data_IF_755707517257
#
_entry.id   IF_755707517257
#
_cell.length_a   1.000
_cell.length_b   1.000
_cell.length_c   1.000
_cell.angle_alpha   90.00
_cell.angle_beta   90.00
_cell.angle_gamma   90.00
#
_symmetry.space_group_name_H-M   'P 1'
#
loop_
_entity.id
_entity.type
_entity.pdbx_description
1 polymer ?
#
# COMPACT_ATOMS: atom_id res chain seq x y z
N UNK A 1 -62.81 5.86 -95.00
CA UNK A 1 -62.59 4.61 -94.34
C UNK A 1 -64.28 4.71 -93.72
N UNK A 2 -65.07 3.91 -93.24
CA UNK A 2 -66.09 3.98 -91.82
C UNK A 2 -64.89 3.72 -90.51
N UNK A 3 -66.36 4.95 -89.90
CA UNK A 3 -64.87 5.28 -88.51
C UNK A 3 -65.86 4.29 -87.85
N UNK A 4 -64.74 3.33 -87.10
CA UNK A 4 -64.89 2.11 -86.03
C UNK A 4 -65.14 2.87 -84.76
N UNK A 5 -65.99 2.65 -84.00
CA UNK A 5 -65.87 3.09 -82.27
C UNK A 5 -65.36 1.54 -81.39
N UNK A 6 -64.81 1.64 -80.42
CA UNK A 6 -64.84 0.72 -79.24
C UNK A 6 -65.19 0.90 -78.10
N UNK A 7 -65.87 0.29 -77.56
CA UNK A 7 -66.43 0.49 -75.99
C UNK A 7 -66.21 -0.88 -75.72
N UNK A 8 -66.19 -0.70 -74.07
CA UNK A 8 -66.36 -1.85 -73.34
C UNK A 8 -67.16 -1.43 -71.62
N UNK A 9 -67.71 -2.04 -71.31
CA UNK A 9 -68.61 -2.00 -69.69
C UNK A 9 -67.24 -2.40 -68.79
N UNK A 10 -66.48 -3.29 -69.12
CA UNK A 10 -65.53 -3.81 -68.43
C UNK A 10 -64.90 -2.87 -67.42
N UNK A 11 -64.81 -2.93 -66.44
CA UNK A 11 -63.64 -1.97 -65.34
C UNK A 11 -62.39 -2.47 -64.93
N UNK A 12 -61.41 -2.14 -65.52
CA UNK A 12 -60.10 -2.94 -65.28
C UNK A 12 -59.26 -2.45 -64.58
N UNK A 13 -58.63 -2.43 -63.78
CA UNK A 13 -57.79 -1.38 -63.15
C UNK A 13 -56.26 -1.19 -64.12
N UNK A 14 -55.85 0.19 -64.75
CA UNK A 14 -54.92 0.31 -65.37
C UNK A 14 -55.27 0.24 -66.75
N UNK A 15 -56.70 -0.05 -67.37
CA UNK A 15 -56.81 -0.14 -68.67
C UNK A 15 -57.58 1.04 -69.09
N UNK A 16 -57.20 2.28 -69.75
CA UNK A 16 -57.43 2.68 -70.87
C UNK A 16 -57.80 2.61 -71.98
N UNK A 17 -59.06 2.13 -72.57
CA UNK A 17 -59.42 1.91 -74.20
C UNK A 17 -59.77 3.31 -74.57
N UNK A 18 -59.47 3.39 -75.47
CA UNK A 18 -59.80 5.13 -77.01
C UNK A 18 -60.82 4.23 -78.14
N UNK A 19 -61.99 5.65 -78.06
CA UNK A 19 -62.95 5.18 -79.06
C UNK A 19 -62.63 4.89 -80.56
N UNK A 20 -61.17 4.82 -80.75
CA UNK A 20 -60.08 4.74 -81.77
C UNK A 20 -59.63 3.32 -82.23
N UNK A 21 -60.26 2.63 -80.90
CA UNK A 21 -59.16 0.97 -81.14
C UNK A 21 -58.17 1.03 -79.89
N UNK A 22 -57.29 2.18 -79.74
CA UNK A 22 -55.73 2.33 -79.15
C UNK A 22 -56.19 2.11 -77.96
N UNK A 23 -55.31 1.35 -76.82
CA UNK A 23 -55.44 1.22 -75.88
C UNK A 23 -54.18 1.31 -74.68
N UNK A 24 -53.94 2.03 -73.62
CA UNK A 24 -53.09 1.54 -72.59
C UNK A 24 -53.21 1.03 -71.51
N UNK A 25 -52.22 0.05 -70.91
CA UNK A 25 -52.32 -0.94 -69.67
C UNK A 25 -51.56 -0.59 -68.80
N UNK A 26 -51.41 0.12 -67.10
CA UNK A 26 -50.69 0.21 -66.32
C UNK A 26 -50.80 -0.97 -65.42
N UNK A 27 -49.80 -1.77 -65.15
CA UNK A 27 -49.93 -3.19 -64.89
C UNK A 27 -49.55 -2.40 -63.10
N UNK A 28 -49.55 -1.58 -62.46
CA UNK A 28 -48.87 -1.04 -61.07
C UNK A 28 -50.41 -1.98 -60.11
N UNK A 29 -51.10 -1.98 -60.53
CA UNK A 29 -52.17 -2.55 -59.54
C UNK A 29 -52.01 -4.20 -59.14
N UNK A 30 -51.28 -4.58 -59.89
CA UNK A 30 -50.82 -6.14 -60.28
C UNK A 30 -49.31 -6.24 -59.98
N UNK A 31 -48.50 -5.82 -58.92
CA UNK A 31 -47.33 -5.77 -58.23
C UNK A 31 -47.31 -6.98 -56.96
N UNK A 32 -48.61 -7.21 -56.72
CA UNK A 32 -48.59 -8.58 -56.01
C UNK A 32 -48.21 -9.83 -56.89
N UNK A 33 -48.19 -10.24 -57.94
CA UNK A 33 -47.62 -11.30 -58.84
C UNK A 33 -46.47 -11.68 -58.94
N UNK A 34 -46.30 -12.96 -58.22
CA UNK A 34 -44.68 -13.51 -58.04
C UNK A 34 -44.07 -14.18 -58.91
N UNK A 35 -42.73 -14.04 -59.20
CA UNK A 35 -42.09 -14.38 -60.33
C UNK A 35 -42.54 -15.73 -61.27
N UNK A 36 -43.01 -15.18 -62.75
CA UNK A 36 -43.77 -16.18 -63.49
C UNK A 36 -45.30 -16.55 -63.27
N UNK A 37 -45.69 -16.23 -62.01
CA UNK A 37 -47.12 -16.12 -61.46
C UNK A 37 -47.90 -15.40 -63.03
N UNK A 38 -49.45 -15.45 -63.95
CA UNK A 38 -49.76 -15.28 -64.49
C UNK A 38 -51.28 -14.56 -64.18
N UNK A 39 -51.48 -13.79 -64.65
CA UNK A 39 -52.88 -12.71 -64.50
C UNK A 39 -53.59 -12.43 -65.92
N UNK A 40 -54.40 -13.53 -66.55
CA UNK A 40 -55.21 -13.45 -67.38
C UNK A 40 -55.73 -12.33 -67.39
N UNK A 41 -56.32 -10.84 -67.98
CA UNK A 41 -57.47 -10.19 -67.85
C UNK A 41 -58.21 -10.34 -69.63
N UNK A 42 -59.18 -10.42 -69.26
CA UNK A 42 -60.05 -10.81 -70.45
C UNK A 42 -61.11 -9.42 -70.46
N UNK A 43 -60.92 -8.73 -71.69
CA UNK A 43 -62.11 -7.58 -71.60
C UNK A 43 -62.96 -7.65 -72.95
N UNK A 44 -63.87 -7.72 -72.75
CA UNK A 44 -65.17 -7.95 -73.89
C UNK A 44 -65.13 -6.55 -74.47
N UNK A 45 -64.91 -6.15 -75.42
CA UNK A 45 -65.18 -4.79 -76.40
C UNK A 45 -66.32 -5.40 -77.69
N UNK A 46 -67.09 -4.19 -77.16
CA UNK A 46 -67.79 -3.95 -78.45
C UNK A 46 -67.38 -3.15 -79.80
N UNK A 47 -67.30 -3.25 -80.94
CA UNK A 47 -67.32 -2.11 -81.59
C UNK A 47 -68.54 -1.89 -83.03
N UNK A 48 -68.23 -1.05 -82.99
CA UNK A 48 -69.65 -0.08 -83.51
C UNK A 48 -69.60 0.13 -85.20
N UNK A 49 -70.16 0.02 -85.79
CA UNK A 49 -69.93 0.59 -86.98
C UNK A 49 -70.94 2.36 -86.86
N UNK A 50 -70.91 3.33 -87.96
CA UNK A 50 -71.62 4.49 -87.82
C UNK A 50 -72.63 4.34 -88.12
N UNK A 51 -73.24 3.17 -88.17
CA UNK A 51 -74.82 2.85 -88.04
C UNK A 51 -75.79 1.78 -87.09
N UNK A 52 -74.90 1.68 -86.72
CA UNK A 52 -74.76 0.89 -85.65
C UNK A 52 -74.89 -0.55 -85.01
N UNK A 53 -74.59 -1.21 -86.06
CA UNK A 53 -74.15 -2.83 -86.10
C UNK A 53 -73.33 -2.95 -85.36
N UNK A 54 -73.51 -3.90 -84.03
CA UNK A 54 -71.65 -4.20 -83.66
C UNK A 54 -71.83 -5.45 -83.73
N UNK A 55 -70.14 -5.69 -83.45
CA UNK A 55 -69.24 -6.73 -83.45
C UNK A 55 -68.71 -7.17 -82.06
N UNK A 56 -68.72 -8.30 -81.39
CA UNK A 56 -68.13 -8.32 -80.20
C UNK A 56 -66.41 -9.17 -80.20
N UNK A 57 -65.46 -8.76 -79.81
CA UNK A 57 -64.17 -9.47 -79.35
C UNK A 57 -63.93 -9.54 -78.11
N UNK A 58 -62.99 -10.29 -77.82
CA UNK A 58 -62.34 -9.85 -76.30
C UNK A 58 -60.62 -9.63 -76.46
N UNK A 59 -60.23 -8.44 -76.05
CA UNK A 59 -59.02 -8.11 -75.37
C UNK A 59 -58.66 -9.10 -74.27
N UNK A 60 -57.63 -9.89 -74.63
CA UNK A 60 -56.97 -10.61 -73.53
C UNK A 60 -55.44 -9.96 -73.33
N UNK A 61 -55.63 -9.64 -72.17
CA UNK A 61 -53.96 -9.09 -71.41
C UNK A 61 -53.56 -10.06 -70.19
N UNK A 62 -51.92 -10.59 -70.76
CA UNK A 62 -51.86 -11.56 -69.53
C UNK A 62 -50.55 -10.61 -69.09
N UNK A 63 -50.80 -10.17 -67.64
CA UNK A 63 -50.17 -10.10 -66.56
C UNK A 63 -48.97 -10.70 -66.22
N UNK A 64 -47.30 -10.99 -66.04
CA UNK A 64 -46.53 -12.10 -65.92
C UNK A 64 -46.06 -11.33 -64.51
N UNK A 65 -46.18 -11.64 -63.44
CA UNK A 65 -45.35 -11.26 -62.42
C UNK A 65 -43.63 -11.32 -62.22
N UNK A 66 -42.98 -10.52 -61.58
CA UNK A 66 -41.87 -10.14 -61.33
C UNK A 66 -40.85 -10.60 -60.21
N UNK A 67 -39.82 -10.97 -59.78
CA UNK A 67 -39.39 -11.27 -58.09
C UNK A 67 -39.22 -10.02 -57.99
N UNK A 68 -39.82 -9.26 -56.80
CA UNK A 68 -39.76 -7.48 -56.48
C UNK A 68 -38.53 -8.01 -55.32
N UNK A 69 -37.89 -6.59 -55.35
CA UNK A 69 -37.11 -6.75 -54.33
C UNK A 69 -37.68 -6.38 -52.80
N UNK A 70 -37.38 -6.83 -52.00
CA UNK A 70 -37.66 -6.82 -50.05
C UNK A 70 -37.48 -4.99 -50.07
N UNK A 71 -38.57 -4.44 -49.30
CA UNK A 71 -38.54 -3.30 -48.39
C UNK A 71 -38.29 -3.51 -47.37
N UNK A 72 -36.97 -2.94 -46.82
CA UNK A 72 -36.37 -2.82 -45.64
C UNK A 72 -36.48 -1.58 -45.12
N UNK A 73 -36.92 -1.67 -43.30
CA UNK A 73 -36.33 -0.29 -43.06
C UNK A 73 -34.90 0.16 -41.97
N UNK A 74 -34.46 1.35 -42.20
CA UNK A 74 -33.66 0.92 -41.86
C UNK A 74 -34.05 1.02 -39.59
N UNK A 75 -33.18 0.78 -39.04
CA UNK A 75 -33.33 0.40 -37.84
C UNK A 75 -32.12 1.10 -36.96
N UNK A 76 -32.33 1.45 -36.17
CA UNK A 76 -31.39 2.95 -34.76
C UNK A 76 -31.95 2.20 -33.56
N UNK A 77 -30.78 2.06 -32.57
CA UNK A 77 -30.93 1.91 -31.34
C UNK A 77 -29.76 2.57 -30.56
N UNK A 78 -30.23 2.62 -29.37
CA UNK A 78 -28.65 3.20 -28.57
C UNK A 78 -28.75 2.81 -26.93
N UNK A 79 -27.33 2.33 -26.59
CA UNK A 79 -26.96 1.71 -25.52
C UNK A 79 -25.72 2.56 -24.97
N UNK A 80 -26.02 2.18 -23.29
CA UNK A 80 -24.62 2.49 -22.91
C UNK A 80 -23.91 1.67 -22.89
N UNK A 81 -22.19 1.98 -23.01
CA UNK A 81 -20.96 0.86 -22.73
C UNK A 81 -21.57 0.16 -21.59
N UNK A 82 -21.10 -1.21 -21.68
CA UNK A 82 -21.18 -2.02 -20.50
C UNK A 82 -22.07 -2.71 -20.49
N UNK A 83 -23.26 -1.99 -21.64
CA UNK A 83 -24.80 -3.05 -21.46
C UNK A 83 -25.02 -3.54 -22.76
N UNK A 84 -25.99 -4.39 -22.97
CA UNK A 84 -26.54 -5.23 -23.73
C UNK A 84 -27.78 -4.75 -24.34
N UNK A 85 -27.93 -4.73 -25.41
CA UNK A 85 -28.82 -4.41 -26.14
C UNK A 85 -29.84 -5.83 -27.14
N UNK A 86 -31.12 -5.54 -26.89
CA UNK A 86 -31.92 -6.85 -28.81
C UNK A 86 -32.29 -5.73 -29.06
N UNK A 87 -33.14 -6.41 -30.06
CA UNK A 87 -34.07 -5.55 -31.47
C UNK A 87 -34.12 -6.33 -32.47
N UNK A 88 -34.63 -5.75 -33.48
CA UNK A 88 -34.88 -6.21 -34.88
C UNK A 88 -34.93 -5.25 -36.09
N UNK A 89 -34.48 -6.20 -37.27
CA UNK A 89 -34.62 -5.24 -38.48
C UNK A 89 -36.44 -5.52 -38.96
N UNK A 90 -36.86 -4.36 -39.50
CA UNK A 90 -38.00 -4.50 -40.15
C UNK A 90 -37.84 -4.81 -41.75
N UNK A 91 -38.34 -5.56 -42.49
CA UNK A 91 -38.63 -5.38 -43.69
C UNK A 91 -39.89 -6.50 -44.31
N UNK A 92 -40.49 -6.08 -45.51
CA UNK A 92 -41.72 -6.64 -46.22
C UNK A 92 -41.54 -7.05 -47.32
N UNK A 93 -42.06 -7.83 -48.25
CA UNK A 93 -42.27 -8.48 -49.94
C UNK A 93 -43.14 -8.44 -50.22
N UNK A 94 -43.81 -7.41 -51.41
CA UNK A 94 -44.86 -7.35 -51.61
C UNK A 94 -45.62 -9.14 -52.61
N UNK A 95 -44.46 -9.45 -53.10
CA UNK A 95 -44.48 -10.82 -53.89
C UNK A 95 -44.53 -11.76 -52.67
N UNK A 96 -44.31 -11.86 -51.57
CA UNK A 96 -44.09 -12.94 -50.23
C UNK A 96 -45.85 -12.95 -49.34
N UNK A 97 -46.34 -14.13 -48.98
CA UNK A 97 -47.41 -14.49 -48.41
C UNK A 97 -46.80 -13.61 -47.02
N UNK A 98 -47.95 -13.37 -45.98
CA UNK A 98 -47.23 -12.83 -44.93
C UNK A 98 -46.74 -13.91 -43.93
N UNK A 99 -46.67 -14.96 -44.41
CA UNK A 99 -46.08 -15.91 -43.54
C UNK A 99 -44.59 -16.77 -44.15
N UNK A 100 -44.03 -15.91 -45.33
CA UNK A 100 -42.88 -16.19 -46.13
C UNK A 100 -41.82 -15.45 -44.96
N UNK A 101 -40.34 -16.06 -45.01
CA UNK A 101 -39.40 -15.65 -44.25
C UNK A 101 -38.30 -14.78 -45.20
N UNK A 102 -38.05 -13.60 -44.96
CA UNK A 102 -36.88 -13.03 -45.30
C UNK A 102 -35.34 -13.38 -45.13
N UNK A 103 -34.68 -13.30 -44.89
CA UNK A 103 -33.48 -14.00 -44.52
C UNK A 103 -32.46 -12.29 -44.30
N UNK A 104 -31.45 -12.35 -43.08
CA UNK A 104 -31.22 -11.11 -42.97
C UNK A 104 -29.80 -11.87 -42.53
N UNK A 105 -29.12 -10.79 -43.32
CA UNK A 105 -27.02 -11.51 -43.14
C UNK A 105 -26.37 -9.62 -43.16
N UNK A 106 -25.18 -9.40 -42.80
CA UNK A 106 -24.27 -8.66 -42.65
C UNK A 106 -22.60 -9.29 -42.82
N UNK A 107 -21.92 -8.85 -43.39
CA UNK A 107 -20.50 -8.92 -43.72
C UNK A 107 -19.76 -8.17 -42.75
N UNK A 108 -20.23 -7.38 -42.13
CA UNK A 108 -19.79 -6.46 -40.69
C UNK A 108 -19.27 -7.02 -39.67
N UNK A 109 -17.88 -7.13 -39.08
CA UNK A 109 -17.05 -7.97 -38.03
C UNK A 109 -16.93 -6.84 -36.70
N UNK A 110 -18.63 -6.35 -36.42
CA UNK A 110 -18.44 -5.40 -35.33
C UNK A 110 -18.61 -5.81 -34.25
N UNK A 111 -17.62 -5.66 -33.42
CA UNK A 111 -17.31 -6.30 -31.93
C UNK A 111 -18.94 -6.47 -31.33
N UNK A 112 -19.29 -7.32 -30.34
CA UNK A 112 -20.47 -7.21 -29.80
C UNK A 112 -21.57 -7.42 -30.21
N UNK A 113 -21.59 -8.08 -32.23
CA UNK A 113 -22.64 -7.76 -32.44
C UNK A 113 -22.98 -9.25 -32.91
N UNK A 114 -24.00 -9.36 -32.40
CA UNK A 114 -24.99 -10.57 -33.38
C UNK A 114 -26.30 -11.05 -34.25
N UNK A 115 -26.13 -10.43 -35.55
CA UNK A 115 -27.50 -10.60 -36.16
C UNK A 115 -27.92 -11.86 -36.54
N UNK A 116 -29.26 -12.10 -36.31
CA UNK A 116 -29.55 -13.73 -36.72
C UNK A 116 -30.15 -13.54 -38.24
N UNK A 117 -30.51 -14.81 -38.43
CA UNK A 117 -30.84 -14.42 -39.97
C UNK A 117 -32.52 -14.31 -40.17
N UNK A 118 -33.13 -14.39 -38.86
CA UNK A 118 -34.47 -13.90 -38.54
C UNK A 118 -34.92 -12.36 -38.53
N UNK A 119 -33.85 -11.25 -38.55
CA UNK A 119 -33.33 -10.25 -38.72
C UNK A 119 -33.32 -9.39 -36.93
N UNK A 120 -33.89 -10.95 -35.87
CA UNK A 120 -33.14 -9.97 -34.97
C UNK A 120 -31.90 -10.08 -34.32
N UNK A 121 -31.38 -9.02 -33.82
CA UNK A 121 -30.00 -8.82 -33.18
C UNK A 121 -29.62 -8.71 -31.72
N UNK A 122 -28.41 -8.89 -31.68
CA UNK A 122 -28.29 -8.93 -30.15
C UNK A 122 -26.81 -7.72 -30.63
N UNK A 123 -26.48 -6.85 -29.19
CA UNK A 123 -25.07 -5.85 -29.29
C UNK A 123 -24.87 -5.79 -27.64
N UNK A 124 -23.68 -6.00 -27.87
CA UNK A 124 -22.98 -5.68 -26.52
C UNK A 124 -21.61 -5.14 -26.63
N UNK A 125 -22.08 -4.32 -25.73
CA UNK A 125 -21.23 -2.57 -25.48
C UNK A 125 -20.04 -2.32 -24.18
N UNK A 126 -19.45 -3.67 -24.32
CA UNK A 126 -18.63 -3.48 -22.82
C UNK A 126 -17.26 -3.78 -23.73
N UNK A 127 -16.80 -3.41 -24.83
CA UNK A 127 -15.67 -2.86 -25.59
C UNK A 127 -15.48 -2.00 -25.56
N UNK A 128 -16.41 -0.90 -25.26
CA UNK A 128 -16.34 0.78 -25.29
C UNK A 128 -15.82 1.45 -24.52
N UNK A 129 -15.51 0.99 -23.61
CA UNK A 129 -15.21 1.81 -22.42
C UNK A 129 -13.70 2.58 -22.65
N UNK A 130 -13.39 2.54 -23.64
CA UNK A 130 -12.49 4.22 -24.20
C UNK A 130 -13.48 5.43 -24.23
N UNK A 131 -14.93 5.08 -24.35
CA UNK A 131 -15.50 6.54 -24.52
C UNK A 131 -15.79 7.17 -23.30
N UNK A 132 -15.87 8.55 -23.29
CA UNK A 132 -15.84 9.39 -22.02
C UNK A 132 -17.49 9.63 -21.47
N UNK A 133 -17.71 9.96 -20.04
CA UNK A 133 -19.36 10.13 -19.88
C UNK A 133 -19.96 11.22 -20.79
N UNK A 134 -20.47 10.90 -21.77
CA UNK A 134 -21.57 11.40 -22.44
C UNK A 134 -21.27 11.25 -24.06
N UNK A 135 -19.73 11.25 -24.30
CA UNK A 135 -19.21 10.86 -25.64
C UNK A 135 -19.95 9.71 -25.75
N UNK A 136 -20.40 10.03 -27.22
CA UNK A 136 -21.27 8.76 -28.51
C UNK A 136 -20.36 8.55 -29.57
N UNK A 137 -20.47 6.98 -29.90
CA UNK A 137 -19.77 6.01 -31.18
C UNK A 137 -21.43 5.73 -31.97
N UNK A 138 -21.15 6.30 -32.93
CA UNK A 138 -22.20 5.85 -33.83
C UNK A 138 -21.56 4.91 -34.43
N UNK A 139 -22.38 3.67 -34.72
CA UNK A 139 -21.89 2.39 -35.37
C UNK A 139 -23.29 1.87 -36.46
N UNK A 140 -22.66 2.00 -37.62
CA UNK A 140 -23.14 1.66 -38.91
C UNK A 140 -23.06 0.51 -39.63
N UNK A 141 -24.18 -0.68 -39.80
CA UNK A 141 -23.78 -1.96 -39.96
C UNK A 141 -24.79 -1.75 -41.37
N UNK A 142 -24.61 -1.98 -42.24
CA UNK A 142 -25.01 -2.77 -43.70
C UNK A 142 -25.57 -4.57 -43.21
N UNK A 143 -27.13 -3.69 -43.60
CA UNK A 143 -27.51 -5.45 -43.56
C UNK A 143 -28.42 -5.83 -45.00
N UNK A 144 -28.07 -6.62 -45.27
CA UNK A 144 -28.75 -7.09 -46.80
C UNK A 144 -29.67 -8.12 -46.52
N UNK A 145 -30.87 -7.92 -46.84
CA UNK A 145 -32.21 -8.45 -46.83
C UNK A 145 -32.44 -9.20 -48.17
N UNK A 146 -32.73 -10.80 -48.09
CA UNK A 146 -33.07 -11.39 -49.09
C UNK A 146 -34.32 -11.85 -48.93
N UNK A 147 -35.22 -12.25 -50.23
CA UNK A 147 -36.00 -12.65 -50.00
C UNK A 147 -36.20 -14.30 -50.65
N UNK A 148 -37.00 -15.77 -50.61
CA UNK A 148 -36.93 -16.73 -51.19
C UNK A 148 -36.60 -17.01 -52.50
N UNK A 149 -36.28 -16.00 -53.52
CA UNK A 149 -36.20 -16.63 -54.33
C UNK A 149 -34.50 -15.49 -55.18
N UNK A 150 -33.97 -14.74 -54.28
CA UNK A 150 -32.90 -14.24 -54.55
C UNK A 150 -32.83 -12.81 -55.01
N UNK A 151 -34.23 -12.13 -54.79
CA UNK A 151 -33.80 -10.70 -54.61
C UNK A 151 -33.44 -10.28 -53.60
N UNK A 152 -32.58 -8.73 -53.11
CA UNK A 152 -32.06 -8.22 -52.25
C UNK A 152 -32.32 -6.99 -52.22
N UNK A 153 -32.27 -6.45 -51.08
CA UNK A 153 -32.16 -4.94 -50.89
C UNK A 153 -30.74 -4.61 -49.40
N UNK A 154 -30.36 -3.49 -49.04
CA UNK A 154 -29.10 -3.36 -48.35
C UNK A 154 -30.28 -1.63 -47.11
N UNK A 155 -29.87 -2.36 -45.98
CA UNK A 155 -30.86 -1.44 -45.42
C UNK A 155 -29.90 -0.88 -44.31
N UNK A 156 -29.61 -0.22 -43.29
CA UNK A 156 -28.43 0.67 -42.36
C UNK A 156 -29.08 0.08 -40.98
N UNK A 157 -28.12 -0.80 -40.18
CA UNK A 157 -28.98 -0.87 -38.49
C UNK A 157 -27.93 0.22 -37.79
N UNK A 158 -27.95 1.23 -37.40
CA UNK A 158 -27.41 1.98 -36.24
C UNK A 158 -27.53 1.67 -35.28
N UNK A 159 -26.35 1.64 -34.34
CA UNK A 159 -26.34 1.75 -32.88
C UNK A 159 -25.47 3.00 -32.28
N UNK A 160 -26.18 4.21 -31.42
CA UNK A 160 -25.52 4.78 -30.83
C UNK A 160 -24.87 4.10 -29.48
N UNK A 161 -23.73 4.26 -29.16
CA UNK A 161 -23.36 3.83 -27.78
C UNK A 161 -22.88 5.03 -27.41
N UNK A 162 -23.42 5.31 -26.08
CA UNK A 162 -23.06 6.58 -25.31
C UNK A 162 -22.09 5.72 -24.41
N UNK A 163 -20.81 6.85 -23.60
CA UNK A 163 -19.95 6.65 -22.83
C UNK A 163 -20.66 6.77 -21.66
N UNK A 164 -20.13 6.15 -20.98
CA UNK A 164 -20.21 6.06 -19.01
C UNK A 164 -18.79 6.88 -18.57
N UNK A 165 -18.23 6.86 -17.42
CA UNK A 165 -17.09 7.26 -16.77
C UNK A 165 -16.83 6.27 -15.92
N UNK A 166 -15.51 5.90 -16.22
CA UNK A 166 -14.91 5.08 -15.79
C UNK A 166 -14.02 5.13 -14.81
N UNK A 167 -13.95 4.42 -13.41
CA UNK A 167 -13.35 4.79 -12.64
C UNK A 167 -11.82 4.57 -12.44
N UNK A 168 -10.77 5.27 -12.16
CA UNK A 168 -9.13 4.84 -12.41
C UNK A 168 -8.93 3.85 -11.42
N UNK A 169 -7.95 2.82 -11.91
CA UNK A 169 -7.45 2.29 -11.51
C UNK A 169 -6.04 2.37 -11.02
N UNK A 170 -5.72 1.79 -9.32
CA UNK A 170 -4.59 2.01 -8.93
C UNK A 170 -3.73 0.37 -8.77
N UNK A 171 -2.43 0.67 -9.69
CA UNK A 171 -2.20 -0.78 -9.49
C UNK A 171 -0.55 -0.72 -8.81
N UNK A 172 0.12 -1.55 -8.17
CA UNK A 172 1.59 -1.61 -7.71
C UNK A 172 1.29 -2.53 -6.30
N UNK A 173 2.56 -1.98 -5.60
CA UNK A 173 2.36 -2.06 -4.23
C UNK A 173 2.14 -0.91 -3.24
N UNK A 174 1.28 -1.27 -2.28
CA UNK A 174 0.66 -0.47 -1.21
C UNK A 174 0.77 -0.50 -0.13
N UNK A 175 2.17 -1.47 0.23
CA UNK A 175 2.37 -1.97 1.76
C UNK A 175 3.92 -1.78 1.25
N UNK A 176 4.62 -1.64 2.59
CA UNK A 176 6.22 -1.87 3.21
C UNK A 176 6.20 -2.21 4.22
N UNK A 177 7.49 -2.30 4.68
CA UNK A 177 7.62 -3.06 5.82
C UNK A 177 9.35 -2.49 6.76
N UNK A 178 9.65 -2.04 7.45
CA UNK A 178 10.82 -1.50 8.26
C UNK A 178 10.99 -2.04 9.28
N UNK A 179 12.27 -2.43 9.76
CA UNK A 179 12.30 -1.96 11.37
C UNK A 179 13.41 -1.23 11.69
N UNK A 180 13.21 -0.41 12.84
CA UNK A 180 14.48 0.66 13.23
C UNK A 180 15.55 -0.02 13.63
N UNK A 181 16.02 0.82 13.97
CA UNK A 181 17.73 0.55 14.46
C UNK A 181 18.09 1.86 14.96
N UNK A 182 19.56 1.78 15.43
CA UNK A 182 19.92 3.11 15.97
C UNK A 182 19.96 4.62 15.36
N UNK A 183 19.51 5.22 16.43
CA UNK A 183 19.71 7.06 15.53
C UNK A 183 21.02 7.03 14.90
N UNK A 184 20.85 7.32 13.57
CA UNK A 184 21.71 7.43 12.56
C UNK A 184 21.49 6.47 11.63
N UNK A 185 20.60 5.35 11.54
CA UNK A 185 20.72 4.41 10.51
C UNK A 185 19.83 4.87 9.88
N UNK A 186 20.08 4.16 8.50
CA UNK A 186 18.96 4.42 7.51
C UNK A 186 18.35 3.32 6.63
N UNK A 187 17.07 2.80 7.59
CA UNK A 187 15.94 2.19 7.18
C UNK A 187 15.15 2.27 6.36
N UNK A 188 14.71 1.59 4.82
CA UNK A 188 14.59 1.67 3.60
C UNK A 188 13.60 1.10 3.17
N UNK A 189 12.39 1.19 2.73
CA UNK A 189 11.32 0.36 1.55
C UNK A 189 11.00 0.99 0.69
N UNK A 190 10.93 0.20 -0.34
CA UNK A 190 10.68 0.70 -1.81
C UNK A 190 9.48 -0.64 -2.26
N UNK A 191 8.53 0.32 -3.71
CA UNK A 191 7.78 -0.34 -3.98
C UNK A 191 7.29 0.76 -5.42
N UNK A 192 6.36 0.22 -6.11
CA UNK A 192 6.14 1.04 -7.69
C UNK A 192 4.56 1.24 -7.39
N UNK A 193 4.17 2.02 -8.06
CA UNK A 193 2.70 2.82 -7.73
C UNK A 193 2.39 3.29 -9.27
N UNK A 194 1.01 2.52 -10.48
CA UNK A 194 0.70 3.13 -11.45
C UNK A 194 -0.77 3.69 -11.09
N UNK A 195 -1.30 4.58 -12.13
CA UNK A 195 -2.92 4.79 -12.35
C UNK A 195 -3.13 4.82 -13.77
N UNK A 196 -4.26 3.95 -13.71
CA UNK A 196 -4.49 4.20 -15.62
C UNK A 196 -6.18 4.29 -15.29
N UNK A 197 -6.83 5.11 -16.62
CA UNK A 197 -7.87 5.03 -16.75
C UNK A 197 -8.36 4.65 -18.34
N UNK A 198 -9.44 3.99 -18.33
CA UNK A 198 -10.23 3.59 -19.38
C UNK A 198 -10.66 4.90 -20.56
N UNK A 199 -11.05 5.58 -20.43
CA UNK A 199 -11.55 6.65 -20.77
C UNK A 199 -11.01 7.30 -21.28
N UNK A 200 -11.15 7.71 -22.97
CA UNK A 200 -9.84 8.01 -23.58
C UNK A 200 -9.51 9.55 -23.47
N UNK A 201 -8.41 9.89 -23.13
CA UNK A 201 -8.10 11.34 -22.87
C UNK A 201 -8.32 11.59 -21.43
N UNK A 202 -8.68 10.54 -20.43
CA UNK A 202 -8.12 10.55 -19.09
C UNK A 202 -6.94 10.11 -18.87
N UNK A 203 -6.16 10.54 -18.39
CA UNK A 203 -4.89 10.10 -18.04
C UNK A 203 -4.28 10.98 -16.82
N UNK A 204 -4.96 10.13 -15.87
CA UNK A 204 -3.96 10.53 -14.52
C UNK A 204 -2.89 10.30 -14.23
N UNK A 205 -2.47 10.90 -13.17
CA UNK A 205 -0.78 10.66 -13.13
C UNK A 205 -0.77 10.74 -11.22
N UNK A 206 -0.10 9.80 -10.61
CA UNK A 206 0.30 10.43 -9.42
C UNK A 206 2.27 11.55 -9.69
N UNK A 207 2.14 12.38 -9.51
CA UNK A 207 3.28 13.40 -9.29
C UNK A 207 4.05 13.35 -8.58
N UNK A 208 5.52 13.18 -9.36
CA UNK A 208 6.62 13.12 -8.02
C UNK A 208 6.25 13.82 -7.05
N UNK A 209 6.72 13.55 -5.55
CA UNK A 209 6.65 14.18 -4.56
C UNK A 209 6.99 13.64 -3.44
N UNK A 210 7.38 14.15 -2.67
CA UNK A 210 7.75 13.96 -1.46
C UNK A 210 6.65 14.29 -0.21
N UNK A 211 6.26 12.85 0.71
CA UNK A 211 4.86 13.04 1.59
C UNK A 211 5.60 12.85 2.72
N UNK A 212 5.59 13.55 3.89
CA UNK A 212 5.94 13.00 5.49
C UNK A 212 4.73 12.23 6.12
N UNK A 213 5.26 11.23 6.56
CA UNK A 213 4.27 10.52 7.69
C UNK A 213 4.35 10.78 9.33
N UNK A 214 4.05 9.91 9.66
CA UNK A 214 4.20 10.49 11.42
C UNK A 214 5.70 9.95 11.65
N UNK A 215 6.13 8.38 11.16
CA UNK A 215 7.54 7.87 11.72
C UNK A 215 8.44 8.31 10.39
N UNK A 216 8.30 8.72 9.41
CA UNK A 216 9.23 8.96 8.27
C UNK A 216 8.75 9.96 7.05
N UNK A 217 9.01 9.61 5.77
CA UNK A 217 8.57 10.25 4.53
C UNK A 217 8.76 9.42 3.50
N UNK A 218 7.96 9.48 2.43
CA UNK A 218 8.10 8.91 0.93
C UNK A 218 7.84 9.61 0.29
N UNK A 219 8.93 9.55 -0.81
CA UNK A 219 9.41 9.92 -1.85
C UNK A 219 9.24 8.90 -3.25
N UNK A 220 8.15 9.69 -4.46
CA UNK A 220 7.98 9.05 -5.34
C UNK A 220 8.56 9.96 -6.36
N UNK A 221 9.06 8.88 -7.11
CA UNK A 221 9.53 9.62 -8.65
C UNK A 221 9.48 8.76 -9.28
N UNK A 222 8.63 9.37 -10.93
CA UNK A 222 8.45 7.99 -12.03
C UNK A 222 7.90 6.46 -11.32
N UNK A 223 6.99 6.96 -10.93
CA UNK A 223 5.93 5.72 -10.13
C UNK A 223 6.00 4.73 -9.38
N UNK A 224 7.85 4.73 -8.68
CA UNK A 224 8.49 3.68 -7.79
C UNK A 224 8.68 5.06 -6.67
N UNK A 225 8.57 4.63 -5.45
CA UNK A 225 8.04 5.36 -3.94
C UNK A 225 9.36 4.50 -3.21
N UNK A 226 9.89 5.38 -2.44
CA UNK A 226 10.64 4.78 -1.34
C UNK A 226 10.66 5.86 0.34
N UNK A 227 10.15 4.93 0.73
CA UNK A 227 9.81 5.15 2.38
C UNK A 227 11.31 5.23 2.99
N UNK A 228 11.66 6.21 3.66
CA UNK A 228 12.29 6.52 4.62
C UNK A 228 12.39 6.74 6.03
N UNK A 229 12.40 5.45 6.62
CA UNK A 229 12.60 5.53 8.49
C UNK A 229 13.27 6.90 9.07
N UNK A 230 12.17 8.19 9.91
CA UNK A 230 12.94 9.22 10.76
C UNK A 230 12.88 7.80 12.20
N UNK A 231 14.42 7.32 12.33
CA UNK A 231 15.05 6.72 13.64
C UNK A 231 14.10 7.63 14.58
N UNK A 232 14.57 8.72 14.95
CA UNK A 232 14.14 9.61 15.87
C UNK A 232 12.76 9.60 16.86
N UNK A 233 11.89 9.17 15.36
CA UNK A 233 10.23 9.38 15.71
C UNK A 233 10.20 7.81 15.90
N UNK A 234 11.06 6.87 15.72
CA UNK A 234 10.71 5.02 15.93
C UNK A 234 11.37 4.72 17.46
N UNK A 235 12.38 5.36 18.01
CA UNK A 235 13.10 5.17 18.87
C UNK A 235 11.86 4.23 20.19
N UNK A 236 11.63 5.00 20.63
CA UNK A 236 10.37 4.74 21.20
C UNK A 236 9.74 3.57 21.46
N UNK A 237 9.77 2.54 20.28
CA UNK A 237 8.97 1.04 20.18
C UNK A 237 9.64 0.13 20.54
N UNK A 238 9.48 -0.64 22.09
CA UNK A 238 9.73 -1.43 22.05
C UNK A 238 10.34 -2.42 21.55
N UNK A 239 10.70 -3.79 21.48
CA UNK A 239 11.20 -4.87 20.68
C UNK A 239 9.93 -5.55 20.46
N UNK A 240 10.00 -5.72 18.75
CA UNK A 240 8.39 -6.28 18.30
C UNK A 240 7.47 -5.08 18.05
N UNK A 241 7.34 -4.39 18.57
CA UNK A 241 6.54 -3.53 18.35
C UNK A 241 5.89 -3.24 16.98
N UNK A 242 4.50 -2.39 17.22
CA UNK A 242 4.56 -2.41 16.05
C UNK A 242 3.36 -1.25 16.05
N UNK A 243 3.85 -0.50 14.60
CA UNK A 243 2.81 0.67 14.88
C UNK A 243 3.26 0.86 12.84
N UNK A 244 1.86 1.77 12.48
CA UNK A 244 1.83 1.34 10.89
C UNK A 244 1.68 3.26 10.48
N UNK A 245 2.43 3.64 9.74
CA UNK A 245 2.23 5.06 9.25
C UNK A 245 2.12 4.92 7.98
N UNK A 246 1.07 5.51 7.61
CA UNK A 246 -0.02 5.58 6.38
C UNK A 246 0.09 6.94 5.44
N UNK A 247 0.58 6.86 4.81
CA UNK A 247 1.29 7.67 3.28
C UNK A 247 -0.34 7.85 2.61
N UNK A 248 -0.84 8.93 2.16
CA UNK A 248 -2.13 9.00 0.85
C UNK A 248 -1.51 10.00 -0.10
N UNK A 249 -1.12 9.22 -1.15
CA UNK A 249 -0.57 9.54 -2.24
C UNK A 249 -2.55 10.23 -3.14
N UNK A 250 -2.35 11.42 -3.86
CA UNK A 250 -3.07 11.82 -4.68
C UNK A 250 -2.85 11.97 -6.14
N UNK A 251 -3.82 11.37 -7.10
CA UNK A 251 -3.29 11.58 -8.48
C UNK A 251 -3.92 12.98 -8.88
N UNK A 252 -3.51 13.57 -9.71
CA UNK A 252 -4.06 14.71 -10.79
C UNK A 252 -5.55 14.85 -11.13
N UNK A 253 -6.20 13.89 -10.51
CA UNK A 253 -7.71 13.63 -11.44
C UNK A 253 -8.30 13.56 -9.53
N UNK A 254 -7.64 13.49 -8.62
CA UNK A 254 -8.33 13.73 -7.54
C UNK A 254 -7.91 12.19 -6.48
N UNK A 255 -7.59 11.18 -7.46
CA UNK A 255 -7.91 10.07 -7.20
C UNK A 255 -6.82 9.95 -5.79
N UNK A 256 -7.21 8.81 -4.98
CA UNK A 256 -6.25 8.84 -3.58
C UNK A 256 -5.92 7.53 -3.36
N UNK A 257 -4.77 7.08 -3.17
CA UNK A 257 -4.09 5.65 -2.37
C UNK A 257 -3.24 6.11 -1.68
N UNK A 258 -3.65 5.12 -0.50
CA UNK A 258 -2.92 4.97 0.82
C UNK A 258 -1.46 3.91 0.83
N UNK A 259 -0.65 4.30 1.10
CA UNK A 259 1.00 3.55 1.14
C UNK A 259 0.87 3.29 2.65
N UNK A 260 1.02 2.06 3.60
CA UNK A 260 1.09 1.66 4.47
C UNK A 260 2.39 0.84 5.60
N UNK A 261 3.13 1.60 5.75
CA UNK A 261 4.26 0.96 6.60
C UNK A 261 4.09 0.57 7.43
N UNK A 262 4.77 -1.01 7.85
CA UNK A 262 4.60 -1.29 8.83
C UNK A 262 5.95 -1.42 9.49
N UNK A 263 6.10 -0.33 10.75
CA UNK A 263 7.00 0.03 11.82
C UNK A 263 7.21 -0.92 12.66
N UNK A 264 8.74 -1.48 12.83
CA UNK A 264 8.76 -3.03 13.71
C UNK A 264 9.55 -2.21 14.79
N UNK A 265 9.73 -1.71 16.01
CA UNK A 265 10.66 -1.64 16.85
C UNK A 265 11.77 -2.85 17.26
N UNK A 266 12.85 -2.28 17.64
CA UNK A 266 14.01 -3.46 17.96
C UNK A 266 13.82 -2.93 19.84
N UNK A 267 15.10 -3.86 20.44
CA UNK A 267 15.43 -3.67 21.70
C UNK A 267 16.46 -2.85 21.80
N UNK A 268 16.70 -1.45 22.25
CA UNK A 268 17.88 -0.35 22.20
C UNK A 268 18.32 -0.49 23.65
N UNK A 269 19.73 -0.90 23.74
CA UNK A 269 20.57 -0.90 24.40
C UNK A 269 20.12 0.58 25.41
N UNK A 270 20.51 0.20 27.25
CA UNK A 270 20.48 1.32 28.01
C UNK A 270 21.52 2.33 27.53
N UNK A 271 21.28 3.69 28.12
CA UNK A 271 22.50 4.79 28.20
C UNK A 271 22.62 5.22 30.09
N UNK A 272 23.74 4.93 30.18
CA UNK A 272 24.33 5.35 31.56
C UNK A 272 26.01 5.95 31.65
N UNK A 273 25.70 7.17 32.49
CA UNK A 273 26.84 8.00 32.46
C UNK A 273 27.62 7.36 34.00
N UNK A 274 28.80 7.78 33.06
CA UNK A 274 30.11 7.65 34.25
C UNK A 274 30.11 8.11 35.72
N UNK A 275 29.85 7.34 37.01
CA UNK A 275 30.26 8.08 38.51
C UNK A 275 31.38 8.53 38.66
N UNK A 276 32.02 9.46 39.18
CA UNK A 276 33.28 9.77 40.02
C UNK A 276 33.04 10.53 41.15
N UNK A 277 33.53 9.62 42.29
CA UNK A 277 33.55 9.67 43.22
C UNK A 277 35.04 10.17 44.33
N UNK A 278 35.57 10.60 45.26
CA UNK A 278 36.87 11.05 46.45
C UNK A 278 36.16 10.38 47.80
N UNK A 279 36.90 10.14 48.34
CA UNK A 279 36.44 9.29 49.83
C UNK A 279 38.15 9.69 50.44
N UNK A 280 38.26 9.68 51.57
CA UNK A 280 39.71 9.09 52.54
C UNK A 280 39.13 8.15 53.13
N UNK A 281 40.79 7.45 53.04
CA UNK A 281 40.60 6.35 53.54
C UNK A 281 39.86 6.04 55.09
N UNK A 282 39.26 4.83 55.78
CA UNK A 282 38.47 4.87 56.64
C UNK A 282 37.48 5.27 56.52
N UNK A 283 37.19 5.54 55.78
CA UNK A 283 35.38 6.96 55.77
C UNK A 283 34.71 5.79 54.58
N UNK A 284 33.62 5.47 54.98
CA UNK A 284 32.62 5.02 54.04
C UNK A 284 31.75 5.70 53.13
N UNK A 285 31.82 5.79 51.93
CA UNK A 285 30.64 6.42 51.08
C UNK A 285 29.58 5.31 50.18
N UNK A 286 28.23 6.04 50.17
CA UNK A 286 27.48 5.57 49.23
C UNK A 286 26.99 6.25 48.71
N UNK A 287 26.78 5.75 47.40
CA UNK A 287 25.82 6.44 45.80
C UNK A 287 24.89 6.00 45.00
N UNK A 288 24.58 5.83 43.62
CA UNK A 288 23.90 5.09 42.82
C UNK A 288 24.68 5.77 41.85
N UNK A 289 24.38 4.25 40.58
CA UNK A 289 24.64 4.87 39.46
C UNK A 289 23.01 4.87 38.63
N UNK A 290 22.82 5.61 37.55
CA UNK A 290 21.84 6.33 37.19
C UNK A 290 21.70 5.66 35.36
N UNK A 291 20.59 5.01 35.05
CA UNK A 291 20.83 4.86 33.59
C UNK A 291 19.10 5.13 33.00
N UNK A 292 18.88 5.12 31.89
CA UNK A 292 18.07 5.05 31.04
C UNK A 292 17.98 4.33 30.13
N UNK A 293 16.81 4.52 29.44
CA UNK A 293 16.30 3.24 28.42
C UNK A 293 15.14 3.77 27.48
N UNK A 294 15.19 4.15 26.22
CA UNK A 294 14.18 4.78 25.57
C UNK A 294 13.05 3.59 25.33
N UNK A 295 13.05 2.27 25.69
CA UNK A 295 12.13 1.13 25.46
C UNK A 295 11.29 1.08 26.50
N UNK A 296 12.33 1.36 27.90
CA UNK A 296 11.29 1.41 28.81
C UNK A 296 10.49 2.50 29.62
N UNK A 297 9.68 2.71 29.80
CA UNK A 297 8.79 3.51 30.39
C UNK A 297 9.17 3.54 31.77
N UNK A 298 9.82 5.04 32.52
CA UNK A 298 10.15 5.08 33.41
C UNK A 298 11.63 4.18 34.06
N UNK A 299 12.41 3.78 33.15
CA UNK A 299 12.81 2.63 33.28
C UNK A 299 13.21 1.64 33.82
N UNK A 300 12.09 0.87 33.92
CA UNK A 300 11.65 0.20 34.91
C UNK A 300 12.26 -1.33 34.06
N UNK A 301 13.11 -1.74 35.35
CA UNK A 301 13.62 -3.28 34.81
C UNK A 301 15.06 -3.33 34.36
N UNK A 302 15.59 -1.92 34.85
CA UNK A 302 17.27 -2.20 34.27
C UNK A 302 18.12 -2.79 35.44
N UNK A 303 18.93 -3.64 35.28
CA UNK A 303 19.59 -4.30 36.93
C UNK A 303 21.46 -3.58 36.24
N UNK A 304 21.76 -3.62 37.11
CA UNK A 304 23.08 -3.26 37.15
C UNK A 304 24.00 -4.51 37.77
N UNK A 305 25.06 -4.63 37.10
CA UNK A 305 26.22 -5.60 37.61
C UNK A 305 27.66 -5.51 37.28
N UNK A 306 28.58 -6.14 38.38
CA UNK A 306 30.11 -6.04 38.30
C UNK A 306 30.77 -7.35 38.25
N UNK A 307 31.72 -7.22 37.50
CA UNK A 307 32.61 -8.84 37.79
C UNK A 307 33.97 -8.22 39.08
N UNK A 308 33.74 -6.81 38.89
CA UNK A 308 35.07 -6.50 39.66
C UNK A 308 34.69 -7.11 41.04
N UNK A 309 35.93 -7.66 41.80
CA UNK A 309 36.52 -8.01 43.00
C UNK A 309 37.07 -6.78 44.14
N UNK A 310 36.57 -5.50 43.83
CA UNK A 310 36.99 -4.40 44.70
C UNK A 310 36.83 -4.25 45.84
N UNK A 311 37.71 -4.00 46.89
CA UNK A 311 37.67 -4.77 48.27
C UNK A 311 36.82 -3.58 48.65
N UNK A 312 36.37 -3.69 49.84
CA UNK A 312 34.97 -2.63 50.20
C UNK A 312 33.89 -1.83 49.48
N UNK A 313 34.06 -2.80 48.62
CA UNK A 313 32.96 -2.17 47.39
C UNK A 313 31.88 -3.34 47.46
N UNK A 314 30.57 -2.75 47.93
CA UNK A 314 28.96 -3.93 47.54
C UNK A 314 28.70 -2.67 46.11
N UNK A 315 28.10 -3.12 45.23
CA UNK A 315 26.90 -2.76 44.16
C UNK A 315 25.58 -3.75 44.38
N UNK A 316 24.44 -2.56 44.40
CA UNK A 316 23.33 -3.38 44.69
C UNK A 316 22.62 -3.69 43.06
N UNK A 317 21.49 -4.44 42.81
CA UNK A 317 20.88 -4.31 41.45
C UNK A 317 20.22 -3.31 40.58
N UNK A 318 19.85 -2.60 42.16
CA UNK A 318 19.23 -1.58 41.10
C UNK A 318 20.20 -0.20 41.31
N UNK A 319 21.68 0.03 41.21
CA UNK A 319 22.67 0.74 40.68
C UNK A 319 23.24 1.12 41.99
N UNK A 320 22.84 1.14 43.23
CA UNK A 320 22.80 1.64 44.67
C UNK A 320 24.13 1.20 44.80
N UNK A 321 25.29 1.31 45.66
CA UNK A 321 26.61 1.09 46.15
C UNK A 321 26.94 1.72 47.27
N UNK A 322 27.89 0.92 48.05
CA UNK A 322 28.97 1.54 49.05
C UNK A 322 29.99 1.23 49.08
N UNK A 323 31.09 1.43 49.41
CA UNK A 323 32.86 1.75 49.39
C UNK A 323 32.78 2.01 50.60
N UNK A 324 33.00 1.17 50.92
CA UNK A 324 34.47 1.08 52.75
C UNK A 324 35.69 1.31 52.19
N UNK A 325 36.52 2.21 52.52
CA UNK A 325 37.34 2.33 52.50
C UNK A 325 39.02 2.40 53.67
N UNK A 326 38.17 1.67 54.55
CA UNK A 326 39.14 1.15 55.80
C UNK A 326 39.85 -0.30 55.22
N UNK A 327 40.26 -0.68 54.72
CA UNK A 327 41.40 -1.57 53.29
C UNK A 327 42.40 -0.27 52.69
N UNK A 328 42.83 0.46 52.56
CA UNK A 328 43.34 1.37 51.63
C UNK A 328 44.09 2.22 52.70
N UNK A 329 44.21 1.99 54.14
CA UNK A 329 45.09 2.47 55.53
C UNK A 329 46.60 2.09 55.40
N UNK A 330 46.85 1.87 53.96
CA UNK A 330 48.57 1.73 53.83
C UNK A 330 49.20 3.22 52.93
N UNK A 331 47.76 4.02 52.68
CA UNK A 331 48.24 5.13 51.68
C UNK A 331 48.51 6.52 52.65
N UNK A 332 49.94 7.29 52.65
CA UNK A 332 50.25 7.48 53.06
C UNK A 332 49.71 9.15 53.19
N UNK A 333 49.79 10.20 53.63
CA UNK A 333 48.69 11.52 54.03
C UNK A 333 48.57 12.13 52.56
N UNK A 334 47.51 12.35 51.85
CA UNK A 334 47.58 13.03 50.58
C UNK A 334 47.79 12.28 49.58
N UNK A 335 49.22 10.89 49.32
CA UNK A 335 48.59 9.58 48.36
C UNK A 335 47.23 9.53 48.11
N UNK A 336 46.86 9.17 46.66
CA UNK A 336 45.82 8.74 46.08
C UNK A 336 45.98 7.36 45.49
N UNK A 337 45.19 6.61 46.15
CA UNK A 337 44.46 5.26 44.65
C UNK A 337 42.98 5.70 43.79
N UNK A 338 43.62 5.66 42.85
CA UNK A 338 42.31 5.60 42.09
C UNK A 338 41.60 4.13 41.50
N UNK A 339 40.62 3.47 42.18
CA UNK A 339 40.08 2.62 41.66
C UNK A 339 38.79 2.85 40.30
N UNK A 340 38.80 1.77 39.59
CA UNK A 340 38.03 1.94 38.06
C UNK A 340 37.33 0.91 38.33
N UNK A 341 35.99 0.73 38.52
CA UNK A 341 34.96 -0.36 38.30
C UNK A 341 33.80 -0.32 37.25
N UNK A 342 34.03 -1.00 36.05
CA UNK A 342 33.19 -1.32 35.05
C UNK A 342 31.74 -1.87 35.99
N UNK A 343 31.18 -1.50 35.32
CA UNK A 343 29.68 -1.66 35.52
C UNK A 343 28.23 -1.76 34.18
N UNK A 344 28.35 -2.95 34.07
CA UNK A 344 27.17 -3.64 32.93
C UNK A 344 25.85 -3.24 33.99
N UNK A 345 24.75 -2.45 32.65
CA UNK A 345 23.40 -2.60 32.88
C UNK A 345 22.86 -3.43 31.81
N UNK A 346 21.91 -3.86 32.42
CA UNK A 346 21.01 -4.86 31.35
C UNK A 346 19.35 -4.49 31.78
N UNK A 347 18.97 -4.36 30.68
CA UNK A 347 17.18 -4.09 30.34
C UNK A 347 16.95 -5.07 30.59
N UNK A 348 15.46 -5.60 30.73
CA UNK A 348 14.45 -6.58 31.27
C UNK A 348 14.54 -7.61 29.58
N UNK A 349 15.11 -7.25 28.32
CA UNK A 349 15.39 -7.82 27.16
C UNK A 349 16.69 -8.73 27.11
N UNK A 350 17.60 -7.84 27.72
CA UNK A 350 18.77 -8.70 27.69
C UNK A 350 19.75 -7.60 26.57
N UNK A 351 19.56 -6.37 26.64
CA UNK A 351 21.05 -5.46 26.03
C UNK A 351 21.35 -4.67 26.89
N UNK A 352 23.04 -4.65 26.53
CA UNK A 352 23.58 -4.16 27.50
C UNK A 352 24.61 -3.13 27.16
N UNK A 353 24.61 -2.00 28.28
CA UNK A 353 25.58 -0.94 28.32
C UNK A 353 26.49 -1.20 29.22
N UNK A 354 27.96 -0.49 29.04
CA UNK A 354 28.71 -0.61 30.65
C UNK A 354 29.52 0.94 30.49
N UNK A 355 29.26 1.45 31.87
CA UNK A 355 29.78 2.52 32.19
C UNK A 355 30.81 2.09 33.31
N UNK A 356 31.63 3.01 34.29
CA UNK A 356 32.36 3.03 34.65
C UNK A 356 32.17 4.26 36.27
N UNK A 357 32.09 3.67 37.52
CA UNK A 357 32.45 3.90 38.61
C UNK A 357 33.92 4.36 39.36
N UNK A 358 34.25 5.55 38.93
CA UNK A 358 35.77 5.79 39.52
C UNK A 358 35.94 6.12 40.93
N UNK A 359 36.63 5.64 41.70
CA UNK A 359 36.58 5.80 43.03
C UNK A 359 38.06 6.45 43.40
N UNK A 360 38.35 7.57 43.77
CA UNK A 360 40.16 8.07 44.11
C UNK A 360 39.59 8.28 45.49
N UNK A 361 40.81 6.99 46.50
CA UNK A 361 40.78 7.24 47.80
C UNK A 361 41.88 7.89 48.16
N UNK A 362 41.87 9.05 48.94
CA UNK A 362 42.83 9.95 49.56
C UNK A 362 43.53 9.47 51.15
N UNK A 363 44.71 9.28 50.95
CA UNK A 363 45.27 8.86 52.44
C UNK A 363 45.27 9.61 53.58
N UNK A 364 45.30 9.28 54.74
CA UNK A 364 45.13 10.45 55.73
C UNK A 364 46.17 10.07 56.76
N UNK A 365 46.72 10.84 58.05
CA UNK A 365 47.93 10.58 58.65
C UNK A 365 47.60 9.51 60.07
N UNK A 366 47.89 8.17 59.83
CA UNK A 366 47.62 7.50 60.80
C UNK A 366 48.19 7.02 61.96
N UNK A 367 47.94 7.23 63.28
CA UNK A 367 48.24 7.43 64.48
C UNK A 367 49.01 6.33 64.64
N UNK A 368 50.94 6.24 65.07
CA UNK A 368 51.49 4.99 65.51
C UNK A 368 51.02 3.89 66.68
N UNK A 369 50.90 2.92 66.82
CA UNK A 369 50.36 1.76 67.28
C UNK A 369 51.65 1.25 68.13
N UNK A 370 51.73 1.77 69.45
CA UNK A 370 52.43 0.39 70.13
C UNK A 370 52.07 -0.67 70.91
N UNK A 371 52.22 -1.62 70.74
CA UNK A 371 52.26 -2.75 71.41
C UNK A 371 53.34 -3.81 71.87
N UNK A 372 52.86 -4.96 72.62
CA UNK A 372 53.85 -5.48 73.41
C UNK A 372 53.65 -5.78 74.97
N UNK A 373 54.75 -6.07 75.76
CA UNK A 373 54.73 -6.13 76.74
C UNK A 373 54.70 -5.10 77.32
N UNK A 374 53.58 -4.34 78.19
CA UNK A 374 53.49 -2.81 78.74
C UNK A 374 53.49 -3.17 80.32
N UNK A 375 53.50 -3.91 81.27
CA UNK A 375 53.50 -4.03 82.17
C UNK A 375 54.18 -5.42 82.75
N UNK A 376 55.23 -5.12 83.73
CA UNK A 376 56.00 -6.37 84.58
C UNK A 376 56.14 -5.87 86.15
N UNK A 377 55.99 -7.04 86.86
CA UNK A 377 55.92 -6.72 88.22
C UNK A 377 57.87 -7.56 88.92
N UNK A 378 58.16 -7.20 89.32
CA UNK A 378 58.99 -7.42 90.30
C UNK A 378 58.81 -7.55 91.92
N UNK A 379 59.19 -8.47 92.81
CA UNK A 379 59.71 -8.98 93.80
C UNK A 379 60.77 -8.11 94.74
N UNK A 380 60.48 -7.48 96.23
CA UNK A 380 61.57 -6.82 96.63
C UNK A 380 62.72 -7.91 97.04
N UNK A 381 64.49 -7.56 96.68
CA UNK A 381 64.91 -8.71 97.36
C UNK A 381 66.15 -7.87 98.58
N UNK A 382 66.91 -8.72 98.96
CA UNK A 382 67.78 -8.41 100.45
C UNK A 382 68.26 -7.15 99.57
N UNK A 383 68.96 -6.49 100.63
CA UNK A 383 70.09 -5.42 100.57
C UNK A 383 71.39 -6.01 99.57
N UNK A 384 71.10 -5.30 98.36
CA UNK A 384 71.96 -5.62 97.59
C UNK A 384 71.75 -6.08 96.15
N UNK A 385 70.38 -6.90 95.81
CA UNK A 385 69.70 -7.13 95.30
C UNK A 385 69.27 -6.58 93.73
N UNK A 386 68.97 -6.99 93.05
CA UNK A 386 68.63 -5.97 91.90
C UNK A 386 67.72 -6.68 90.68
N UNK A 387 66.59 -6.16 91.84
CA UNK A 387 65.07 -6.85 90.90
C UNK A 387 64.95 -6.16 90.10
N UNK A 388 64.71 -7.06 88.62
CA UNK A 388 64.37 -6.34 87.56
C UNK A 388 63.17 -7.24 86.63
N UNK A 389 62.75 -6.60 85.56
CA UNK A 389 61.35 -6.96 84.80
C UNK A 389 62.26 -6.45 83.38
N UNK A 390 61.78 -7.09 82.67
CA UNK A 390 62.39 -7.54 81.07
C UNK A 390 60.62 -7.18 80.36
N UNK A 391 60.81 -7.03 79.40
CA UNK A 391 59.89 -6.97 78.28
C UNK A 391 60.40 -6.80 77.09
N UNK A 392 59.26 -6.93 76.00
CA UNK A 392 59.16 -6.10 74.60
C UNK A 392 58.17 -5.31 74.27
N UNK A 393 58.50 -4.25 74.09
CA UNK A 393 57.67 -3.28 72.87
C UNK A 393 57.68 -2.90 71.73
N UNK A 394 56.84 -3.02 71.11
CA UNK A 394 56.55 -3.38 69.26
C UNK A 394 56.32 -1.68 69.10
N UNK A 395 56.61 -1.08 67.70
CA UNK A 395 55.98 0.41 67.69
C UNK A 395 55.49 -0.05 65.77
N UNK A 396 54.36 -0.20 65.40
CA UNK A 396 54.12 0.12 64.02
C UNK A 396 53.12 1.02 63.89
N UNK A 397 53.30 1.64 61.93
CA UNK A 397 52.41 2.45 62.04
C UNK A 397 51.41 1.93 60.62
N UNK A 398 50.36 2.41 60.23
CA UNK A 398 49.74 1.53 59.00
C UNK A 398 50.15 2.32 57.64
N UNK A 399 50.35 3.54 58.08
CA UNK A 399 51.47 4.11 56.80
C UNK A 399 52.46 3.76 55.97
N UNK A 400 52.22 3.62 54.87
CA UNK A 400 53.17 2.51 54.17
C UNK A 400 54.45 4.01 53.73
N UNK A 401 55.74 3.42 54.61
CA UNK A 401 56.75 4.38 54.75
C UNK A 401 57.19 4.48 55.85
N UNK A 402 56.04 5.18 57.39
CA UNK A 402 56.01 5.46 57.94
C UNK A 402 57.26 4.62 58.97
N UNK A 403 58.01 4.64 59.45
CA UNK A 403 59.01 3.76 60.39
C UNK A 403 58.69 4.29 61.43
N UNK A 404 57.89 4.13 62.44
CA UNK A 404 58.31 5.06 63.67
C UNK A 404 59.33 4.43 64.78
N UNK A 405 59.87 5.38 65.44
CA UNK A 405 60.85 4.73 66.40
C UNK A 405 60.77 4.63 67.71
N UNK A 406 60.68 4.03 68.63
CA UNK A 406 61.59 4.60 70.01
C UNK A 406 62.61 5.18 70.25
N UNK A 407 62.48 6.48 70.83
CA UNK A 407 63.47 6.95 71.31
C UNK A 407 64.67 6.01 72.75
N UNK A 408 65.75 6.14 72.15
CA UNK A 408 66.52 5.38 73.32
C UNK A 408 66.39 6.64 74.40
N UNK A 409 66.07 5.91 75.36
CA UNK A 409 65.20 6.80 76.67
C UNK A 409 65.42 6.27 77.77
N UNK A 410 66.27 6.47 78.89
CA UNK A 410 66.38 5.80 80.06
C UNK A 410 65.48 6.92 81.08
N UNK A 411 64.00 6.25 81.49
CA UNK A 411 63.35 6.89 82.25
C UNK A 411 63.71 6.57 84.23
N UNK A 412 63.84 7.48 85.04
CA UNK A 412 63.83 7.05 86.25
C UNK A 412 62.94 7.42 86.91
N UNK A 413 62.14 6.85 87.70
CA UNK A 413 61.28 6.78 88.82
C UNK A 413 61.58 7.47 90.26
N UNK A 414 60.55 7.20 90.87
CA UNK A 414 60.97 7.09 92.56
C UNK A 414 61.52 5.76 93.19
N UNK A 415 61.04 4.45 92.55
CA UNK A 415 61.82 3.07 92.96
C UNK A 415 62.17 2.68 92.16
N UNK A 416 62.70 3.16 90.88
CA UNK A 416 64.05 2.68 90.02
C UNK A 416 63.84 3.82 88.85
N UNK A 417 64.30 2.93 87.71
CA UNK A 417 64.69 2.99 86.10
C UNK A 417 63.89 2.19 85.31
N UNK A 418 63.70 2.70 83.99
CA UNK A 418 62.98 2.24 83.07
C UNK A 418 63.73 2.49 81.83
N UNK A 419 65.03 1.81 81.01
CA UNK A 419 65.33 2.10 80.02
C UNK A 419 64.75 1.02 78.74
N UNK A 420 64.40 1.84 77.70
CA UNK A 420 63.96 1.59 76.39
C UNK A 420 65.23 1.81 75.45
N UNK A 421 66.02 0.24 74.43
CA UNK A 421 66.79 -0.12 74.13
C UNK A 421 66.65 -0.74 72.90
#
# INVERSE_FOLDING_TARGET
>A
GQSLVFITDATVPGLTLNPDGTYRFDASSYDHLSEGETQVIEVPITVLDERGATDTTTLTITVTGTNDAPVAQAATDSVSEDATITGSITATDVDLPDNASLTFSTESTVAGLTLNTDGSYSFDASGYDALGAGETQEIEVPVTVTDDRGATVTTTLTITVTGTDDAPVVTGTVSGSVTEGDIGDVAQVSGTIAITDADAGDTPVFADTTVSGTYGSLTLVDGQWTYTLNQQQAQSLAQDETVTDTITLTASDGTTQDIKITITGTNDAPVAEAVTRSVSEDTTITGSITASDVDLPDDAGLTFSTESTVSGLTLNTDGSYSFDASGYDALSAGETQVIKVPVTVTDDQGAETTTTLTITVTGTDDAPVVTGTVSGSVTEGDIGDVAQVSGSLAITDADAGDTPVFADTTVSGTYGSLTLV
#
